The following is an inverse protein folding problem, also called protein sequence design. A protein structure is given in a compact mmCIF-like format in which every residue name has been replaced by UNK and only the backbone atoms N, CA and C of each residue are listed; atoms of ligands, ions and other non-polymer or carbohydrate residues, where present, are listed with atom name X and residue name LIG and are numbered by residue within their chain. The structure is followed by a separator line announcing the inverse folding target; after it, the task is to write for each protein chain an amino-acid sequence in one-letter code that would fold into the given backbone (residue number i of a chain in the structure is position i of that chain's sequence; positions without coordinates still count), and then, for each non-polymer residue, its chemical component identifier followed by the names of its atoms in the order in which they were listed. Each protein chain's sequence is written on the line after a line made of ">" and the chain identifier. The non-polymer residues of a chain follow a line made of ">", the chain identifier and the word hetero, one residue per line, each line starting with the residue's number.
data_IF_021303066211
#
_entry.id   IF_021303066211
#
_cell.length_a   1.000
_cell.length_b   1.000
_cell.length_c   1.000
_cell.angle_alpha   90.00
_cell.angle_beta   90.00
_cell.angle_gamma   90.00
#
_symmetry.space_group_name_H-M   'P 1'
#
loop_
_entity.id
_entity.type
_entity.pdbx_description
1 polymer ?
#
# COMPACT_ATOMS: atom_id res chain seq x y z
N UNK A 1 -8.45 -4.78 13.32
CA UNK A 1 -7.10 -4.33 12.80
C UNK A 1 -6.42 -4.58 11.63
N UNK A 2 -6.60 -5.98 11.37
CA UNK A 2 -6.37 -6.79 9.90
C UNK A 2 -7.01 -6.00 8.70
N UNK A 3 -8.42 -6.22 8.78
CA UNK A 3 -9.27 -5.20 7.71
C UNK A 3 -9.15 -3.98 7.60
N UNK A 4 -9.18 -3.23 8.97
CA UNK A 4 -9.00 -1.74 8.69
C UNK A 4 -7.58 -1.57 8.30
N UNK A 5 -6.49 -2.23 8.37
CA UNK A 5 -5.16 -2.43 7.62
C UNK A 5 -5.04 -2.47 6.07
N UNK A 6 -6.43 -3.39 6.11
CA UNK A 6 -6.31 -3.60 4.15
C UNK A 6 -6.94 -2.16 4.06
N UNK A 7 -8.41 -2.22 4.57
CA UNK A 7 -9.00 -0.83 3.64
C UNK A 7 -7.87 0.12 3.36
N UNK A 8 -7.23 0.48 4.79
CA UNK A 8 -6.19 2.03 4.69
C UNK A 8 -5.47 1.59 3.95
N UNK A 9 -4.78 0.72 3.36
CA UNK A 9 -3.71 0.57 2.54
C UNK A 9 -4.15 0.55 1.13
N UNK A 10 -5.57 -0.18 0.91
CA UNK A 10 -6.46 0.23 -0.98
C UNK A 10 -6.44 1.84 -0.95
N UNK A 11 -7.22 2.28 0.19
CA UNK A 11 -7.75 3.98 0.13
C UNK A 11 -6.08 4.58 -0.12
N UNK A 12 -5.28 4.52 0.44
CA UNK A 12 -3.97 4.99 0.52
C UNK A 12 -3.45 5.07 -0.97
N UNK A 13 -3.28 3.41 -0.99
CA UNK A 13 -2.77 3.59 -2.57
C UNK A 13 -3.38 3.73 -3.61
N UNK A 14 -4.61 3.93 -3.45
CA UNK A 14 -5.68 4.56 -4.96
C UNK A 14 -4.67 5.96 -4.75
N UNK A 15 -5.73 6.66 -3.64
CA UNK A 15 -4.97 8.05 -3.64
C UNK A 15 -3.53 8.16 -4.16
N UNK A 16 -2.42 7.62 -3.92
CA UNK A 16 -0.94 7.93 -4.37
C UNK A 16 -1.23 7.49 -5.88
N UNK A 17 -1.87 6.67 -6.34
CA UNK A 17 -2.42 6.01 -7.66
C UNK A 17 -2.56 7.35 -8.45
N UNK A 18 -3.36 8.37 -7.70
CA UNK A 18 -3.74 9.36 -8.49
C UNK A 18 -2.63 11.09 -8.50
N UNK A 19 -1.28 10.89 -8.06
CA UNK A 19 -0.81 11.65 -7.72
C UNK A 19 0.54 11.16 -8.73
N UNK A 20 1.20 12.58 -9.46
CA UNK A 20 2.20 12.55 -10.29
C UNK A 20 3.38 11.68 -9.61
N UNK A 21 3.83 10.55 -10.29
CA UNK A 21 5.49 10.14 -9.53
C UNK A 21 6.41 10.75 -10.28
N UNK A 22 6.53 11.84 -9.32
CA UNK A 22 8.32 12.49 -9.61
C UNK A 22 9.30 11.79 -9.16
N UNK A 23 9.45 10.91 -8.92
CA UNK A 23 10.53 9.77 -8.56
C UNK A 23 11.33 9.20 -9.62
N UNK A 24 12.67 9.09 -9.77
CA UNK A 24 12.91 7.82 -10.34
C UNK A 24 12.82 6.34 -10.31
N UNK A 25 11.96 5.60 -8.83
CA UNK A 25 11.50 4.46 -8.70
C UNK A 25 10.20 4.48 -9.04
N UNK A 26 9.88 3.12 -9.94
CA UNK A 26 8.26 3.32 -10.18
C UNK A 26 7.07 3.16 -9.59
N UNK A 27 6.29 3.66 -9.38
CA UNK A 27 4.97 3.65 -8.84
C UNK A 27 4.61 2.59 -8.02
N UNK A 28 4.79 1.55 -8.87
CA UNK A 28 4.77 -0.10 -8.41
C UNK A 28 5.63 -0.73 -6.94
N UNK A 29 6.66 0.64 -7.01
CA UNK A 29 7.93 0.02 -5.82
C UNK A 29 7.40 1.37 -4.72
N UNK A 30 7.68 2.69 -5.35
CA UNK A 30 7.74 3.76 -4.40
C UNK A 30 6.39 3.76 -3.36
N UNK A 31 5.04 3.65 -3.89
CA UNK A 31 3.65 3.87 -3.17
C UNK A 31 3.55 2.76 -1.91
N UNK A 32 3.86 1.21 -2.41
CA UNK A 32 3.84 0.14 -1.04
C UNK A 32 4.62 0.70 0.05
N UNK A 33 5.99 1.15 -0.29
CA UNK A 33 6.84 1.54 0.35
C UNK A 33 6.64 2.70 1.42
N UNK A 34 6.06 4.23 0.92
CA UNK A 34 5.13 5.04 1.38
C UNK A 34 4.08 4.56 2.42
N UNK A 35 3.05 4.15 1.51
CA UNK A 35 1.78 3.08 1.88
C UNK A 35 2.09 2.87 3.48
N UNK A 36 3.39 1.74 3.48
CA UNK A 36 3.69 0.81 4.48
C UNK A 36 4.06 1.65 5.93
N UNK A 37 4.83 2.73 5.28
CA UNK A 37 5.80 3.56 6.50
C UNK A 37 4.39 4.32 7.16
N UNK A 38 3.41 4.81 6.39
CA UNK A 38 1.96 5.76 6.79
C UNK A 38 1.09 4.82 7.59
N UNK A 39 0.97 3.58 6.96
CA UNK A 39 0.12 2.55 7.92
C UNK A 39 0.97 2.04 9.02
N UNK A 40 2.05 1.78 9.15
CA UNK A 40 2.42 1.62 10.57
C UNK A 40 2.75 2.94 11.65
N UNK A 41 2.95 4.11 10.94
CA UNK A 41 2.72 5.09 11.21
C UNK A 41 1.79 5.89 12.36
N UNK A 42 0.47 5.37 11.83
CA UNK A 42 -1.29 5.89 11.58
C UNK A 42 -2.04 4.55 12.88
N UNK A 43 -1.64 3.51 11.85
CA UNK A 43 -2.18 2.75 12.70
C UNK A 43 -2.02 1.49 13.73
N UNK A 44 -0.29 1.90 13.84
CA UNK A 44 0.67 0.66 14.58
C UNK A 44 0.90 -0.52 14.02
N UNK A 45 1.25 -1.56 15.05
CA UNK A 45 1.30 -2.59 14.31
C UNK A 45 0.00 -3.51 15.27
N UNK A 46 0.36 -5.00 14.14
CA UNK A 46 -0.78 -6.31 14.75
C UNK A 46 -0.84 -6.72 16.44
N UNK A 47 0.30 -6.28 16.93
CA UNK A 47 0.81 -6.62 17.97
C UNK A 47 0.81 -5.65 18.90
N UNK A 48 1.26 -6.27 20.16
CA UNK A 48 1.44 -5.32 21.25
C UNK A 48 3.15 -5.28 21.74
N UNK A 49 3.54 -3.50 21.84
CA UNK A 49 4.66 -3.74 22.78
C UNK A 49 6.06 -3.43 22.26
N UNK A 50 6.15 -2.62 20.94
CA UNK A 50 7.25 -2.62 19.85
C UNK A 50 8.29 -3.76 19.88
N UNK A 51 7.61 -4.76 19.94
CA UNK A 51 8.91 -5.82 19.54
C UNK A 51 8.28 -5.98 18.37
N UNK A 52 9.82 -6.66 17.54
CA UNK A 52 9.84 -7.08 16.06
C UNK A 52 9.68 -8.84 16.70
N UNK A 53 8.27 -9.30 15.92
CA UNK A 53 7.74 -11.00 15.73
C UNK A 53 7.58 -11.23 14.75
N UNK A 54 7.08 -12.38 14.39
CA UNK A 54 6.48 -12.85 13.16
C UNK A 54 5.23 -12.67 12.76
N UNK A 55 4.46 -12.09 13.42
CA UNK A 55 3.29 -11.22 12.89
C UNK A 55 3.71 -9.78 12.03
N UNK A 56 4.97 -9.33 12.55
CA UNK A 56 4.98 -8.20 11.61
C UNK A 56 5.13 -8.79 10.14
N UNK A 57 6.05 -9.77 9.86
CA UNK A 57 6.44 -10.15 8.71
C UNK A 57 5.03 -10.38 7.86
N UNK A 58 3.35 -11.53 8.39
CA UNK A 58 2.64 -10.94 8.14
C UNK A 58 1.68 -9.72 7.51
N UNK A 59 1.83 -8.95 8.53
CA UNK A 59 1.76 -7.19 8.61
C UNK A 59 2.60 -7.00 6.98
N UNK A 60 3.81 -6.56 6.92
CA UNK A 60 4.50 -6.09 5.96
C UNK A 60 3.71 -6.62 4.63
N UNK A 61 3.82 -8.23 4.49
CA UNK A 61 3.16 -8.99 3.23
C UNK A 61 1.83 -8.70 3.26
N UNK A 62 1.14 -8.26 4.16
CA UNK A 62 -0.24 -7.93 3.53
C UNK A 62 -0.29 -6.17 2.81
N UNK A 63 0.42 -5.68 3.74
CA UNK A 63 0.66 -3.41 2.86
C UNK A 63 1.28 -4.07 1.56
N UNK A 64 2.19 -5.17 1.77
CA UNK A 64 2.94 -5.02 0.08
C UNK A 64 1.69 -5.10 -1.27
N UNK A 65 1.13 -6.43 -0.63
CA UNK A 65 0.44 -7.75 -1.70
C UNK A 65 -0.79 -6.70 -1.99
N UNK A 66 -1.37 -6.03 -1.09
CA UNK A 66 -2.60 -5.10 -1.74
C UNK A 66 -2.02 -3.85 -2.22
N UNK A 67 -1.10 -3.10 -1.83
CA UNK A 67 -0.53 -2.02 -2.41
C UNK A 67 -0.19 -2.09 -3.94
N UNK A 68 0.31 -3.45 -3.85
CA UNK A 68 1.28 -3.65 -5.54
C UNK A 68 -0.25 -3.73 -6.28
N UNK A 69 -1.06 -5.05 -5.60
CA UNK A 69 -2.52 -5.40 -6.46
C UNK A 69 -2.83 -3.76 -6.93
N UNK A 70 -3.82 -2.67 -6.18
CA UNK A 70 -3.71 -2.03 -6.04
C UNK A 70 -3.08 -1.00 -7.34
N UNK A 71 -2.07 -0.39 -7.23
CA UNK A 71 -1.69 0.11 -7.63
C UNK A 71 -1.32 -0.36 -9.49
N UNK A 72 -1.17 -1.35 -9.22
CA UNK A 72 -1.06 -3.00 -10.71
C UNK A 72 -2.72 -2.46 -11.44
N UNK A 73 -3.71 -2.45 -10.73
CA UNK A 73 -4.75 -2.26 -11.09
C UNK A 73 -5.09 -1.09 -12.02
N UNK A 74 -4.72 -0.14 -11.03
CA UNK A 74 -5.29 1.09 -10.89
C UNK A 74 -4.06 1.50 -12.71
N UNK A 75 -2.90 0.93 -12.72
CA UNK A 75 -2.27 1.67 -13.98
C UNK A 75 -2.58 0.36 -15.33
N UNK A 76 -3.01 -0.40 -14.84
CA UNK A 76 -3.81 -1.34 -16.06
C UNK A 76 -5.07 -0.52 -16.45
N UNK A 77 -5.78 -0.12 -15.68
CA UNK A 77 -7.17 0.77 -15.61
C UNK A 77 -7.10 1.95 -16.93
N UNK A 78 -5.74 2.81 -16.53
CA UNK A 78 -5.19 4.02 -16.88
C UNK A 78 -4.65 3.36 -18.64
N UNK A 79 -4.01 2.36 -18.80
CA UNK A 79 -3.43 1.93 -20.43
C UNK A 79 -4.81 1.30 -21.10
N UNK A 80 -5.99 1.18 -20.61
CA UNK A 80 -7.27 0.51 -21.53
C UNK A 80 -8.31 1.76 -21.43
N UNK A 81 -7.97 2.72 -22.37
CA UNK A 81 -8.84 4.12 -22.29
C UNK A 81 -10.14 3.60 -23.05
N UNK A 82 -10.76 2.24 -22.70
CA UNK A 82 -12.43 1.75 -23.36
C UNK A 82 -13.15 2.49 -22.35
N UNK A 83 -13.49 3.18 -21.45
CA UNK A 83 -13.52 3.96 -20.52
C UNK A 83 -13.37 5.14 -20.24
N UNK A 84 -12.71 6.07 -21.20
CA UNK A 84 -12.28 7.83 -21.05
C UNK A 84 -13.30 8.28 -22.32
#
# INVERSE_FOLDING_TARGET
>A
MIIETILFVISLSLLFSFIENKSNFPSIIVIPIIVGCITKYILGDWDEGYAWTISDIFYWMCIIIFSVLTVFIVQKSKMNPKFN
#
